data_IF_752969315319
#
_entry.id   IF_752969315319
#
_cell.length_a   1.000
_cell.length_b   1.000
_cell.length_c   1.000
_cell.angle_alpha   90.00
_cell.angle_beta   90.00
_cell.angle_gamma   90.00
#
_symmetry.space_group_name_H-M   'P 1'
#
loop_
_entity.id
_entity.type
_entity.pdbx_description
1 polymer ?
#
# COMPACT_ATOMS: atom_id res chain seq x y z
N UNK A 1 -17.38 30.88 32.11
CA UNK A 1 -16.91 31.41 30.99
C UNK A 1 -17.96 31.10 29.76
N UNK A 2 -18.02 32.50 29.03
CA UNK A 2 -19.43 32.72 28.78
C UNK A 2 -18.67 33.56 27.27
N UNK A 3 -18.67 33.02 25.81
CA UNK A 3 -18.14 33.53 24.85
C UNK A 3 -19.53 33.81 23.47
N UNK A 4 -19.32 35.35 23.31
CA UNK A 4 -20.42 35.89 22.31
C UNK A 4 -20.17 36.22 20.92
N UNK A 5 -20.02 36.07 20.11
CA UNK A 5 -19.41 36.59 18.65
C UNK A 5 -20.39 37.95 18.93
N UNK A 6 -19.75 38.84 18.65
CA UNK A 6 -20.49 40.27 18.02
C UNK A 6 -19.55 40.92 16.73
N UNK A 7 -20.41 40.70 15.77
CA UNK A 7 -19.89 41.83 14.46
C UNK A 7 -18.15 41.52 14.60
N UNK A 8 -17.87 39.97 14.02
CA UNK A 8 -16.59 39.90 13.49
C UNK A 8 -15.31 39.97 14.50
N UNK A 9 -15.95 40.02 16.02
CA UNK A 9 -14.94 39.76 17.12
C UNK A 9 -15.37 38.85 18.19
N UNK A 10 -14.61 38.28 19.22
CA UNK A 10 -15.40 37.67 19.83
C UNK A 10 -14.98 38.04 21.29
N UNK A 11 -15.95 38.08 22.10
CA UNK A 11 -15.98 38.87 23.09
C UNK A 11 -15.90 37.72 24.26
N UNK A 12 -15.11 37.07 25.53
CA UNK A 12 -14.81 36.41 26.57
C UNK A 12 -14.19 36.78 27.19
N UNK A 13 -15.64 36.71 28.98
CA UNK A 13 -15.93 36.87 30.11
C UNK A 13 -15.39 35.44 30.55
N UNK A 14 -14.47 35.75 31.54
CA UNK A 14 -14.30 34.79 32.33
C UNK A 14 -13.85 35.21 33.86
N UNK A 15 -14.61 34.84 34.86
CA UNK A 15 -14.61 35.26 36.17
C UNK A 15 -13.94 33.73 36.86
N UNK A 16 -12.75 33.76 37.39
CA UNK A 16 -12.06 33.04 38.24
C UNK A 16 -11.58 33.29 39.41
N UNK A 17 -11.93 32.62 40.54
CA UNK A 17 -11.92 32.54 41.98
C UNK A 17 -10.91 31.54 42.49
N UNK A 18 -10.16 32.11 42.52
CA UNK A 18 -8.86 31.06 43.97
C UNK A 18 -8.83 31.25 45.48
N UNK A 19 -9.30 30.10 46.01
CA UNK A 19 -9.44 30.55 47.62
C UNK A 19 -7.92 29.83 48.23
N UNK A 20 -7.59 30.08 48.88
CA UNK A 20 -6.07 29.43 49.16
C UNK A 20 -6.82 29.32 50.67
N UNK A 21 -6.27 28.04 50.85
CA UNK A 21 -6.47 27.71 52.56
C UNK A 21 -5.30 27.97 53.12
N UNK A 22 -5.45 28.83 54.74
CA UNK A 22 -4.41 29.21 55.18
C UNK A 22 -3.45 28.67 55.75
N UNK A 23 -2.09 29.13 55.95
CA UNK A 23 -0.71 28.18 56.50
C UNK A 23 -1.08 28.83 58.03
N UNK A 24 0.03 28.17 58.61
CA UNK A 24 -0.44 28.11 59.95
C UNK A 24 -0.28 29.37 60.77
N UNK A 25 0.58 30.53 59.96
CA UNK A 25 0.79 32.00 60.56
C UNK A 25 0.01 32.59 60.89
N UNK A 26 -1.11 32.38 59.53
CA UNK A 26 -2.12 33.59 58.96
C UNK A 26 -3.74 33.03 59.43
N UNK A 27 -4.62 33.84 60.33
CA UNK A 27 -5.87 33.27 60.62
C UNK A 27 -6.73 33.30 59.92
N UNK A 28 -6.56 33.78 58.74
CA UNK A 28 -7.42 33.85 57.50
C UNK A 28 -6.86 33.89 56.07
N UNK A 29 -7.61 33.16 55.30
CA UNK A 29 -7.15 32.55 53.78
C UNK A 29 -7.37 33.86 52.91
N UNK A 30 -6.39 33.53 51.96
CA UNK A 30 -6.33 34.89 50.92
C UNK A 30 -7.12 34.39 49.71
N UNK A 31 -8.48 35.39 49.89
CA UNK A 31 -9.35 35.09 48.66
C UNK A 31 -8.69 36.14 47.07
N UNK A 32 -8.29 35.11 46.06
CA UNK A 32 -8.25 36.31 44.95
C UNK A 32 -9.11 36.06 43.81
N UNK A 33 -9.63 37.38 43.71
CA UNK A 33 -10.99 37.62 42.38
C UNK A 33 -9.91 37.57 41.44
N UNK A 34 -10.00 36.72 39.76
CA UNK A 34 -9.10 37.30 38.93
C UNK A 34 -10.51 37.51 37.64
N UNK A 35 -10.57 38.62 36.93
CA UNK A 35 -11.55 38.81 36.37
C UNK A 35 -10.51 38.98 35.14
N UNK A 36 -10.61 37.98 34.20
CA UNK A 36 -10.12 38.12 32.63
C UNK A 36 -11.51 38.88 31.87
N UNK A 37 -10.87 39.99 30.61
CA UNK A 37 -11.76 40.55 29.90
C UNK A 37 -10.72 40.06 28.76
N UNK A 38 -11.42 39.20 27.66
CA UNK A 38 -10.64 39.38 26.52
C UNK A 38 -11.12 39.46 25.34
N UNK A 39 -10.80 40.57 24.69
CA UNK A 39 -11.08 40.49 23.06
C UNK A 39 -10.35 40.14 22.12
N UNK A 40 -11.03 39.41 21.74
CA UNK A 40 -10.32 39.24 20.01
C UNK A 40 -11.00 40.03 19.15
N UNK A 41 -10.15 41.26 18.43
CA UNK A 41 -10.57 42.17 17.54
C UNK A 41 -10.36 40.62 16.27
N UNK A 42 -11.01 41.23 14.73
CA UNK A 42 -11.18 41.02 13.50
C UNK A 42 -10.99 38.76 13.81
N UNK A 43 -11.26 38.27 14.76
CA UNK A 43 -11.55 36.72 15.48
C UNK A 43 -12.38 36.37 13.67
N UNK A 44 -13.01 36.66 13.58
CA UNK A 44 -13.99 36.16 12.31
C UNK A 44 -13.61 35.65 11.09
N UNK A 45 -12.22 36.51 10.99
CA UNK A 45 -11.74 36.85 9.50
C UNK A 45 -10.67 35.56 9.64
N UNK A 46 -10.05 35.35 10.65
CA UNK A 46 -9.14 34.03 10.94
C UNK A 46 -10.60 32.46 10.81
N UNK A 47 -11.37 32.81 11.24
CA UNK A 47 -12.50 31.99 11.10
C UNK A 47 -12.81 31.92 9.59
N UNK A 48 -12.89 33.16 8.71
CA UNK A 48 -13.49 32.84 7.09
C UNK A 48 -12.17 31.96 6.79
N UNK A 49 -10.74 31.88 6.83
CA UNK A 49 -9.66 31.39 6.39
C UNK A 49 -9.52 30.18 6.80
N UNK A 50 -10.02 30.18 7.91
CA UNK A 50 -9.56 28.30 8.08
C UNK A 50 -11.34 27.58 7.70
N UNK A 51 -12.44 28.11 7.92
CA UNK A 51 -13.14 27.80 6.51
C UNK A 51 -12.84 27.51 5.39
N UNK A 52 -12.29 28.54 4.62
CA UNK A 52 -11.82 27.94 3.01
C UNK A 52 -10.22 27.03 3.59
N UNK A 53 -9.65 27.10 4.07
CA UNK A 53 -8.62 26.17 4.14
C UNK A 53 -9.25 24.72 4.33
N UNK A 54 -10.32 24.23 5.21
CA UNK A 54 -10.77 23.33 5.30
C UNK A 54 -11.60 23.01 4.50
N UNK A 55 -11.93 23.58 3.57
CA UNK A 55 -12.67 23.48 2.49
C UNK A 55 -11.87 23.04 1.04
N UNK A 56 -10.84 23.73 1.19
CA UNK A 56 -9.59 23.32 -0.07
C UNK A 56 -8.94 21.61 0.67
N UNK A 57 -9.11 21.94 1.98
CA UNK A 57 -8.27 20.40 2.69
C UNK A 57 -9.54 19.11 2.36
N UNK A 58 -10.61 19.36 2.44
CA UNK A 58 -11.71 18.43 2.02
C UNK A 58 -11.48 18.19 0.58
N UNK A 59 -11.56 19.28 -0.36
CA UNK A 59 -11.54 19.21 -1.60
C UNK A 59 -10.42 18.39 -2.18
N UNK A 60 -9.28 18.57 -1.75
CA UNK A 60 -8.05 17.78 -1.33
C UNK A 60 -8.46 16.26 -1.33
N UNK A 61 -8.56 16.09 -0.09
CA UNK A 61 -8.42 14.65 0.04
C UNK A 61 -9.69 13.59 -0.43
N UNK A 62 -10.33 14.90 -1.15
CA UNK A 62 -11.59 13.87 -2.39
C UNK A 62 -11.00 14.05 -3.78
N UNK A 63 -10.31 14.81 -3.82
CA UNK A 63 -9.39 14.24 -4.96
C UNK A 63 -7.91 13.02 -4.60
N UNK A 64 -7.66 12.96 -3.86
CA UNK A 64 -6.32 11.92 -3.46
C UNK A 64 -7.31 10.74 -3.07
N UNK A 65 -8.42 10.73 -2.98
CA UNK A 65 -9.54 9.45 -2.53
C UNK A 65 -9.87 8.98 -3.80
N UNK A 66 -10.00 9.90 -5.42
CA UNK A 66 -10.38 9.49 -6.82
C UNK A 66 -9.27 9.07 -7.23
N UNK A 67 -8.05 9.79 -7.07
CA UNK A 67 -6.68 8.86 -7.55
C UNK A 67 -6.50 7.81 -7.23
N UNK A 68 -6.75 7.72 -5.48
CA UNK A 68 -6.07 5.88 -5.00
C UNK A 68 -7.16 5.02 -5.24
N UNK A 69 -8.54 5.49 -5.71
CA UNK A 69 -9.45 4.38 -6.17
C UNK A 69 -8.51 4.04 -7.43
N UNK A 70 -8.65 4.93 -8.73
CA UNK A 70 -7.63 4.81 -9.94
C UNK A 70 -6.64 3.38 -10.08
N UNK A 71 -5.83 4.46 -8.84
CA UNK A 71 -4.49 3.51 -8.38
C UNK A 71 -4.96 2.07 -8.08
N UNK A 72 -5.28 2.09 -7.71
CA UNK A 72 -5.84 0.18 -7.08
C UNK A 72 -6.69 -0.12 -8.19
N UNK A 73 -7.52 0.62 -9.00
CA UNK A 73 -8.11 -0.33 -10.17
C UNK A 73 -6.83 -0.30 -10.85
N UNK A 74 -6.31 0.31 -11.20
CA UNK A 74 -4.95 0.07 -12.26
C UNK A 74 -3.97 -0.83 -11.96
N UNK A 75 -3.50 -0.81 -10.29
CA UNK A 75 -2.95 -2.14 -10.02
C UNK A 75 -3.77 -3.31 -9.58
N UNK A 76 -4.54 -3.76 -9.60
CA UNK A 76 -5.69 -4.85 -9.41
C UNK A 76 -5.39 -5.46 -11.06
N UNK A 77 -5.92 -4.62 -12.67
CA UNK A 77 -5.64 -4.75 -13.90
C UNK A 77 -4.32 -5.19 -14.28
N UNK A 78 -3.54 -5.12 -13.68
CA UNK A 78 -1.77 -4.90 -13.77
C UNK A 78 -1.53 -6.02 -13.67
N UNK A 79 -1.88 -6.81 -12.33
CA UNK A 79 -1.90 -7.74 -11.36
C UNK A 79 -2.76 -8.80 -12.48
N UNK A 80 -3.69 -8.70 -12.60
CA UNK A 80 -4.46 -9.89 -13.49
C UNK A 80 -3.74 -10.00 -15.29
N UNK A 81 -3.31 -9.14 -15.96
CA UNK A 81 -2.58 -9.11 -16.70
C UNK A 81 -1.28 -9.95 -17.01
N UNK A 82 -1.14 -9.61 -15.72
CA UNK A 82 0.97 -10.21 -15.17
C UNK A 82 0.62 -11.66 -14.96
N UNK A 83 -0.37 -11.75 -14.36
CA UNK A 83 -0.73 -13.51 -14.11
C UNK A 83 -0.78 -13.87 -15.72
N UNK A 84 -1.73 -13.63 -16.50
CA UNK A 84 -2.15 -14.09 -18.08
C UNK A 84 -1.16 -14.37 -18.66
N UNK A 85 -0.18 -12.85 -19.04
CA UNK A 85 0.87 -13.21 -19.03
C UNK A 85 1.95 -14.57 -18.30
N UNK A 86 2.16 -14.71 -17.36
CA UNK A 86 2.85 -15.67 -16.39
C UNK A 86 2.50 -16.98 -17.10
N UNK A 87 0.90 -17.55 -17.24
CA UNK A 87 0.40 -18.56 -17.98
C UNK A 87 0.95 -18.69 -19.06
N UNK A 88 0.78 -17.45 -19.75
CA UNK A 88 1.49 -17.99 -21.29
C UNK A 88 3.21 -18.45 -21.68
N UNK A 89 3.94 -17.97 -20.32
CA UNK A 89 5.28 -17.94 -20.66
C UNK A 89 5.16 -19.70 -19.90
N UNK A 90 4.58 -20.22 -19.01
CA UNK A 90 4.70 -21.10 -18.33
C UNK A 90 4.31 -22.49 -19.41
N UNK A 91 3.32 -22.19 -20.15
CA UNK A 91 2.77 -23.11 -21.10
C UNK A 91 4.26 -22.93 -22.17
N UNK A 92 4.76 -21.90 -22.73
CA UNK A 92 5.77 -22.17 -23.68
C UNK A 92 7.03 -22.33 -22.90
N UNK A 93 7.56 -22.56 -21.57
CA UNK A 93 8.23 -23.41 -20.75
C UNK A 93 8.00 -24.72 -21.22
N UNK A 94 6.88 -24.68 -21.04
CA UNK A 94 6.08 -26.47 -20.87
C UNK A 94 6.46 -27.36 -22.18
N UNK A 95 6.19 -26.52 -23.46
CA UNK A 95 6.35 -26.89 -24.14
C UNK A 95 8.11 -26.77 -25.00
N UNK A 96 8.75 -26.41 -24.93
CA UNK A 96 10.07 -25.76 -24.60
C UNK A 96 10.82 -27.22 -24.07
N UNK A 97 10.30 -27.40 -22.63
CA UNK A 97 11.00 -29.04 -21.92
C UNK A 97 10.51 -30.31 -22.93
N UNK A 98 9.28 -30.27 -23.28
CA UNK A 98 8.72 -31.50 -24.12
C UNK A 98 9.77 -31.26 -25.61
N UNK A 99 9.72 -30.08 -26.27
CA UNK A 99 10.59 -30.38 -27.44
C UNK A 99 12.17 -30.35 -26.59
N UNK A 100 12.65 -30.38 -25.76
CA UNK A 100 14.40 -30.53 -25.21
C UNK A 100 14.52 -32.05 -25.25
N UNK A 101 13.00 -32.79 -24.46
CA UNK A 101 13.28 -34.28 -24.08
C UNK A 101 12.93 -35.12 -25.66
N UNK A 102 12.35 -35.04 -26.30
CA UNK A 102 12.34 -35.47 -27.68
C UNK A 102 13.50 -35.21 -28.05
N UNK A 103 14.70 -33.90 -28.43
CA UNK A 103 15.75 -33.82 -28.97
C UNK A 103 16.94 -34.83 -27.91
N UNK A 104 16.49 -34.79 -26.84
CA UNK A 104 17.29 -35.76 -25.73
C UNK A 104 17.48 -37.10 -26.03
N UNK A 105 16.11 -37.67 -26.40
CA UNK A 105 15.88 -38.87 -26.53
C UNK A 105 16.56 -39.58 -27.99
N UNK A 106 16.06 -38.40 -28.66
CA UNK A 106 16.74 -38.63 -30.46
C UNK A 106 17.81 -38.40 -30.38
N UNK A 107 19.16 -37.91 -29.69
CA UNK A 107 20.69 -38.08 -29.81
C UNK A 107 20.67 -39.17 -28.56
N UNK A 108 20.75 -39.77 -27.96
CA UNK A 108 20.96 -40.98 -26.87
C UNK A 108 20.62 -42.03 -28.26
N UNK A 109 19.45 -42.08 -28.90
CA UNK A 109 19.60 -43.38 -30.12
C UNK A 109 20.60 -43.21 -30.96
N UNK A 110 20.98 -41.77 -31.65
CA UNK A 110 21.97 -41.12 -32.12
C UNK A 110 23.39 -41.91 -31.73
N UNK A 111 23.63 -41.92 -30.80
CA UNK A 111 24.69 -42.37 -29.81
C UNK A 111 24.58 -43.79 -29.74
N UNK A 112 23.38 -44.46 -29.52
CA UNK A 112 23.39 -46.10 -29.50
C UNK A 112 24.02 -46.27 -30.78
N UNK A 113 23.68 -45.38 -31.86
CA UNK A 113 23.88 -45.85 -33.18
C UNK A 113 25.36 -45.75 -33.54
N UNK A 114 26.48 -45.27 -32.10
CA UNK A 114 27.83 -44.23 -32.59
C UNK A 114 28.14 -43.13 -33.69
N UNK A 115 27.15 -42.52 -33.91
CA UNK A 115 27.07 -42.14 -35.15
C UNK A 115 27.09 -40.54 -34.50
N UNK A 116 27.30 -39.91 -33.32
CA UNK A 116 27.85 -38.82 -32.42
C UNK A 116 28.54 -39.49 -31.14
N UNK A 117 29.29 -38.18 -30.79
CA UNK A 117 29.88 -38.25 -29.78
C UNK A 117 29.57 -38.24 -28.29
N UNK A 118 29.40 -38.09 -27.40
CA UNK A 118 29.10 -38.39 -25.81
C UNK A 118 28.87 -36.98 -25.28
N UNK A 119 30.13 -36.28 -25.78
CA UNK A 119 30.11 -34.96 -25.61
C UNK A 119 28.36 -33.89 -25.70
N UNK A 120 28.56 -34.61 -26.91
CA UNK A 120 26.78 -33.55 -27.52
C UNK A 120 25.45 -34.19 -26.95
N UNK A 121 26.10 -35.31 -26.25
CA UNK A 121 24.13 -35.99 -25.22
C UNK A 121 24.49 -35.13 -24.12
N UNK A 122 26.04 -35.09 -23.49
CA UNK A 122 26.34 -33.91 -22.52
C UNK A 122 25.42 -32.57 -22.23
N UNK A 123 25.56 -31.98 -23.67
CA UNK A 123 25.59 -30.73 -24.17
C UNK A 123 23.80 -30.70 -24.23
N UNK A 124 23.15 -31.18 -24.76
CA UNK A 124 21.27 -31.68 -24.75
C UNK A 124 21.30 -31.65 -23.29
N UNK A 125 21.85 -32.50 -22.72
CA UNK A 125 21.30 -32.94 -21.34
C UNK A 125 21.67 -31.72 -20.38
N UNK A 126 22.31 -30.51 -20.23
CA UNK A 126 22.47 -29.42 -20.45
C UNK A 126 21.32 -28.55 -20.60
N UNK A 127 20.99 -28.27 -22.19
CA UNK A 127 19.90 -27.77 -22.26
C UNK A 127 18.36 -28.28 -21.70
N UNK A 128 18.25 -29.68 -21.78
CA UNK A 128 17.09 -30.10 -20.95
C UNK A 128 17.25 -29.32 -19.10
N UNK A 129 18.27 -29.56 -19.01
CA UNK A 129 18.04 -28.78 -17.47
C UNK A 129 17.91 -27.74 -17.17
N UNK A 130 18.31 -26.95 -18.25
CA UNK A 130 18.11 -25.17 -18.49
C UNK A 130 16.61 -24.79 -18.64
N UNK A 131 15.90 -25.77 -19.33
CA UNK A 131 14.45 -25.53 -19.59
C UNK A 131 14.23 -25.93 -19.02
N UNK A 132 14.21 -26.98 -17.88
CA UNK A 132 13.48 -27.77 -16.60
C UNK A 132 13.61 -26.50 -15.67
N UNK A 133 14.66 -25.97 -15.55
CA UNK A 133 15.02 -24.88 -14.40
C UNK A 133 13.77 -23.63 -15.13
N UNK A 134 13.76 -23.53 -15.92
CA UNK A 134 13.10 -22.25 -16.57
C UNK A 134 11.66 -22.53 -15.83
N UNK A 135 10.94 -23.94 -16.43
CA UNK A 135 10.00 -24.56 -16.20
C UNK A 135 9.31 -24.00 -15.15
N UNK A 136 10.08 -24.28 -13.74
CA UNK A 136 10.08 -24.37 -12.78
C UNK A 136 9.98 -22.69 -11.84
N UNK A 137 10.54 -22.16 -12.74
CA UNK A 137 10.83 -20.38 -12.18
C UNK A 137 9.41 -20.03 -12.92
N UNK A 138 9.04 -20.38 -14.38
CA UNK A 138 7.69 -19.92 -14.47
C UNK A 138 6.36 -20.19 -13.27
N UNK A 139 6.77 -21.39 -12.78
CA UNK A 139 5.56 -22.00 -12.37
C UNK A 139 5.93 -21.19 -11.15
N UNK A 140 6.72 -20.72 -10.47
CA UNK A 140 6.62 -19.70 -9.27
C UNK A 140 6.17 -18.19 -9.84
N UNK A 141 6.49 -18.05 -10.69
CA UNK A 141 5.99 -16.55 -11.42
C UNK A 141 4.43 -16.61 -11.04
N UNK A 142 4.44 -17.70 -11.79
CA UNK A 142 2.57 -17.87 -11.58
C UNK A 142 1.90 -17.94 -9.98
N UNK A 143 2.69 -18.37 -9.34
CA UNK A 143 2.47 -18.48 -8.38
C UNK A 143 2.38 -16.49 -7.11
N UNK A 144 3.28 -16.18 -7.50
CA UNK A 144 4.00 -14.94 -7.60
C UNK A 144 3.03 -13.70 -7.63
N UNK A 145 2.55 -14.28 -8.94
CA UNK A 145 1.23 -12.94 -9.38
C UNK A 145 0.05 -13.07 -9.13
N UNK A 146 -0.43 -14.92 -8.28
CA UNK A 146 -1.66 -14.81 -7.76
C UNK A 146 -1.49 -14.39 -6.65
N UNK A 147 -0.44 -14.39 -5.76
CA UNK A 147 0.04 -13.41 -4.32
C UNK A 147 0.07 -12.22 -4.55
N UNK A 148 0.23 -11.35 -5.67
CA UNK A 148 0.15 -9.98 -5.80
C UNK A 148 -1.04 -9.61 -6.17
N UNK A 149 -2.24 -10.57 -7.17
CA UNK A 149 -3.65 -10.21 -7.15
C UNK A 149 -4.60 -10.25 -5.78
N UNK A 150 -4.00 -10.69 -4.68
CA UNK A 150 -4.58 -11.39 -3.48
C UNK A 150 -4.46 -10.07 -2.86
N UNK A 151 -3.07 -9.80 -2.89
CA UNK A 151 -2.53 -8.59 -2.54
C UNK A 151 -2.90 -6.89 -2.49
N UNK A 152 -3.47 -6.61 -3.85
CA UNK A 152 -3.86 -5.60 -4.52
C UNK A 152 -5.41 -5.64 -4.34
N UNK A 153 -5.86 -6.90 -4.09
CA UNK A 153 -7.72 -7.05 -3.79
C UNK A 153 -7.53 -6.30 -2.19
N UNK A 154 -6.94 -6.82 -1.66
CA UNK A 154 -6.33 -6.70 0.06
C UNK A 154 -7.07 -7.63 1.03
N UNK A 155 -7.24 -9.28 0.17
CA UNK A 155 -8.23 -10.89 0.98
C UNK A 155 -6.82 -11.21 0.61
N UNK A 156 -6.41 -11.75 1.58
CA UNK A 156 -5.16 -12.99 1.85
C UNK A 156 -6.51 -13.94 1.48
N UNK A 157 -5.82 -14.86 0.41
CA UNK A 157 -6.23 -15.95 0.31
C UNK A 157 -8.18 -15.99 -0.75
N UNK A 158 -7.58 -15.13 -1.56
CA UNK A 158 -8.97 -15.20 -2.36
C UNK A 158 -9.14 -16.05 -3.45
N UNK A 159 -7.47 -15.79 -4.24
CA UNK A 159 -7.30 -17.25 -5.36
C UNK A 159 -6.18 -17.95 -4.33
N UNK A 160 -6.75 -18.85 -4.01
CA UNK A 160 -6.05 -20.34 -3.62
C UNK A 160 -5.24 -21.14 -4.91
N UNK A 161 -4.34 -21.33 -4.66
CA UNK A 161 -3.01 -22.77 -5.41
C UNK A 161 -3.92 -23.89 -5.60
N UNK A 162 -4.43 -24.48 -6.13
CA UNK A 162 -4.73 -26.00 -5.93
C UNK A 162 -3.43 -26.64 -6.42
#
# INVERSE_FOLDING_TARGET
KTSLPIWGSTMEYSHTREQWTPVISAFQGTEAATDSFKLKLFDNLAMYSDKQLSEIEFARARQELNKLKQDVTLEVKEQCFGYQKALIQLDTASNKVRYQENDFEFMKMKRGMDEIPDSSIIESMIKLTQERFAYVQALADCHTSIAGINKAIGIEDYFKDE
#
